data_IF_303068381148
#
_entry.id   IF_303068381148
#
_cell.length_a   1.000
_cell.length_b   1.000
_cell.length_c   1.000
_cell.angle_alpha   90.00
_cell.angle_beta   90.00
_cell.angle_gamma   90.00
#
_symmetry.space_group_name_H-M   'P 1'
#
loop_
_entity.id
_entity.type
_entity.pdbx_description
1 polymer ?
#
# COMPACT_ATOMS: atom_id res chain seq x y z
N UNK A 1 -15.35 10.16 11.32
CA UNK A 1 -14.28 8.90 11.94
C UNK A 1 -13.13 9.12 10.67
N UNK A 2 -12.08 8.62 11.20
CA UNK A 2 -10.80 8.37 10.17
C UNK A 2 -10.46 6.92 10.06
N UNK A 3 -10.50 6.67 8.81
CA UNK A 3 -10.05 5.13 8.27
C UNK A 3 -9.19 5.17 7.95
N UNK A 4 -8.41 4.54 7.66
CA UNK A 4 -6.73 4.26 7.29
C UNK A 4 -6.87 2.79 6.62
N UNK A 5 -6.33 2.91 5.48
CA UNK A 5 -6.27 1.50 4.57
C UNK A 5 -4.61 1.52 4.87
N UNK A 6 -4.51 -0.12 5.11
CA UNK A 6 -2.66 -0.56 5.19
C UNK A 6 -3.02 -1.84 4.82
N UNK A 7 -2.10 -2.04 3.26
CA UNK A 7 -1.73 -2.89 2.56
C UNK A 7 -0.42 -3.27 3.05
N UNK A 8 -0.17 -4.52 3.57
CA UNK A 8 1.20 -4.88 4.06
C UNK A 8 1.68 -6.23 3.42
N UNK A 9 3.00 -6.10 2.75
CA UNK A 9 3.39 -7.60 2.49
C UNK A 9 4.42 -7.97 3.39
N UNK A 10 4.73 -9.39 3.58
CA UNK A 10 5.20 -9.89 4.58
C UNK A 10 6.03 -11.47 3.61
N UNK A 11 7.99 -11.36 4.15
CA UNK A 11 7.97 -12.50 3.47
C UNK A 11 9.09 -13.34 4.53
N UNK A 12 9.12 -14.47 4.97
CA UNK A 12 9.92 -14.82 6.30
C UNK A 12 9.57 -14.08 7.62
N UNK A 13 8.04 -13.76 7.70
CA UNK A 13 7.79 -13.27 9.01
C UNK A 13 8.24 -11.66 9.12
N UNK A 14 8.90 -11.03 8.03
CA UNK A 14 9.63 -9.88 8.11
C UNK A 14 9.02 -9.29 6.89
N UNK A 15 8.20 -8.13 7.17
CA UNK A 15 7.57 -6.81 6.48
C UNK A 15 8.49 -5.84 5.44
N UNK A 16 8.37 -6.34 4.18
CA UNK A 16 9.13 -5.92 3.17
C UNK A 16 9.03 -5.13 2.47
N UNK A 17 7.64 -4.38 2.03
CA UNK A 17 6.70 -3.25 1.62
C UNK A 17 5.85 -2.72 2.30
N UNK A 18 4.97 -1.46 2.39
CA UNK A 18 3.78 -1.33 2.95
C UNK A 18 3.20 -0.40 1.82
N UNK A 19 1.95 -0.20 1.61
CA UNK A 19 1.26 1.29 0.91
C UNK A 19 0.53 1.19 2.49
N UNK A 20 0.10 2.72 2.54
CA UNK A 20 -0.54 3.48 3.82
C UNK A 20 -1.48 4.51 2.72
N UNK A 21 -2.55 4.42 3.26
CA UNK A 21 -3.50 4.98 2.55
C UNK A 21 -2.98 6.99 2.90
N UNK A 22 -2.46 7.20 4.04
CA UNK A 22 -2.31 8.59 4.64
C UNK A 22 -1.05 9.17 3.73
N UNK A 23 -0.43 8.12 3.49
CA UNK A 23 0.93 8.17 2.58
C UNK A 23 0.16 8.61 1.25
N UNK A 24 -0.30 7.70 0.52
CA UNK A 24 -0.36 7.38 -0.61
C UNK A 24 0.59 6.67 -1.77
N UNK A 25 1.20 6.21 -0.98
CA UNK A 25 2.63 5.07 -2.32
C UNK A 25 2.98 4.06 -1.29
N UNK A 26 4.00 3.29 -1.96
CA UNK A 26 4.13 1.91 -1.66
C UNK A 26 6.10 2.65 -0.55
N UNK A 27 6.17 1.69 0.54
CA UNK A 27 7.03 2.22 1.33
C UNK A 27 8.13 0.90 1.32
N UNK A 28 8.93 0.70 0.76
CA UNK A 28 10.06 -0.68 0.76
C UNK A 28 11.08 -0.67 2.45
N UNK A 29 11.33 -1.31 2.95
CA UNK A 29 11.86 -1.58 4.16
C UNK A 29 13.16 -2.79 3.76
N UNK A 30 13.48 -3.11 2.92
CA UNK A 30 14.60 -3.85 2.69
C UNK A 30 14.83 -3.45 0.88
N UNK A 31 16.06 -3.73 0.65
CA UNK A 31 16.43 -3.70 -0.76
C UNK A 31 15.57 -4.22 -2.04
N UNK A 32 14.80 -5.56 -1.76
CA UNK A 32 13.79 -6.09 -2.42
C UNK A 32 12.32 -5.24 -2.44
N UNK A 33 12.51 -4.97 -1.00
CA UNK A 33 10.94 -3.92 -0.84
C UNK A 33 10.74 -3.13 -2.03
N UNK A 34 12.32 -2.16 -1.93
CA UNK A 34 12.23 -0.98 -2.12
C UNK A 34 12.54 -0.64 -3.83
N UNK A 35 12.71 -1.75 -4.26
CA UNK A 35 12.27 -2.52 -5.74
C UNK A 35 10.79 -2.61 -6.00
N UNK A 36 10.19 -3.15 -5.40
CA UNK A 36 8.86 -3.31 -5.29
C UNK A 36 7.71 -2.11 -5.46
N UNK A 37 8.57 -1.38 -4.10
CA UNK A 37 7.95 -0.22 -4.02
C UNK A 37 7.60 0.83 -5.71
N UNK A 38 9.50 1.12 -5.81
CA UNK A 38 9.61 1.67 -7.20
C UNK A 38 8.56 0.80 -8.13
N UNK A 39 8.39 -0.64 -8.18
CA UNK A 39 7.58 -0.88 -9.67
C UNK A 39 5.98 -0.65 -9.17
N UNK A 40 5.62 -0.77 -8.25
CA UNK A 40 4.11 -0.60 -8.00
C UNK A 40 3.92 0.91 -7.71
N UNK A 41 4.56 1.82 -7.62
CA UNK A 41 4.35 3.18 -7.31
C UNK A 41 4.52 3.58 -9.14
N UNK A 42 5.77 3.34 -10.06
CA UNK A 42 5.36 3.48 -11.36
C UNK A 42 4.12 3.08 -11.96
N UNK A 43 3.08 2.14 -12.07
CA UNK A 43 2.40 1.40 -12.51
C UNK A 43 0.80 2.85 -11.92
N UNK A 44 0.56 3.67 -12.70
CA UNK A 44 -0.86 4.14 -11.94
C UNK A 44 -2.22 3.69 -11.78
N UNK A 45 -2.61 2.88 -12.73
CA UNK A 45 -3.82 1.94 -12.17
C UNK A 45 -3.75 1.29 -11.22
N UNK A 46 -2.42 0.44 -10.76
CA UNK A 46 -2.36 0.12 -9.21
C UNK A 46 -2.18 1.09 -8.29
N UNK A 47 -1.35 2.14 -8.63
CA UNK A 47 -1.62 3.50 -7.80
C UNK A 47 -2.94 4.04 -7.51
N UNK A 48 -4.10 3.95 -8.37
CA UNK A 48 -5.08 4.61 -8.40
C UNK A 48 -6.08 3.68 -7.57
N UNK A 49 -6.37 2.17 -7.91
CA UNK A 49 -6.78 1.44 -7.20
C UNK A 49 -6.58 1.67 -5.34
N UNK A 50 -4.83 1.39 -4.87
CA UNK A 50 -4.70 1.54 -3.95
C UNK A 50 -5.14 2.49 -2.93
N UNK A 51 -4.96 3.95 -3.78
CA UNK A 51 -5.88 5.04 -2.89
C UNK A 51 -6.78 4.99 -2.89
N UNK A 52 -7.95 4.48 -3.58
CA UNK A 52 -9.48 4.55 -3.56
C UNK A 52 -9.79 3.29 -2.69
N UNK A 53 -8.75 2.64 -2.04
CA UNK A 53 -9.64 1.28 -1.09
C UNK A 53 -9.91 1.69 -0.10
N UNK A 54 -9.45 3.30 0.27
CA UNK A 54 -9.95 3.59 2.01
C UNK A 54 -11.48 3.78 1.70
N UNK A 55 -12.14 4.27 0.36
CA UNK A 55 -13.45 4.39 0.06
C UNK A 55 -14.23 3.29 -0.13
N UNK A 56 -13.57 2.76 -1.01
CA UNK A 56 -14.53 1.42 -1.65
C UNK A 56 -14.23 0.13 -0.93
N UNK A 57 -13.23 -0.24 -0.37
CA UNK A 57 -13.12 -1.29 0.69
C UNK A 57 -13.22 -1.11 2.11
N UNK A 58 -12.86 0.25 2.82
CA UNK A 58 -12.99 0.72 4.33
C UNK A 58 -14.02 1.03 4.83
N UNK A 59 -14.42 2.50 4.35
CA UNK A 59 -15.47 2.77 4.67
C UNK A 59 -16.87 2.40 3.87
N UNK A 60 -16.81 1.70 2.78
CA UNK A 60 -17.98 0.99 2.66
C UNK A 60 -18.65 0.11 3.73
N UNK A 61 -17.37 -1.05 3.61
CA UNK A 61 -17.51 -1.71 5.01
C UNK A 61 -18.19 -1.73 6.41
N UNK A 62 -17.38 -0.22 6.88
CA UNK A 62 -17.49 -0.18 8.18
C UNK A 62 -18.45 0.63 8.26
#
# INVERSE_FOLDING_TARGET
EKVRFLHRHFYNRQEFVTFDSDVGRYEGFTFLGEKWAQFWNSDPKIMENQRTAVDWLCRHNY
#
